data_IF_693488000871
#
_entry.id   IF_693488000871
#
_cell.length_a   1.000
_cell.length_b   1.000
_cell.length_c   1.000
_cell.angle_alpha   90.00
_cell.angle_beta   90.00
_cell.angle_gamma   90.00
#
_symmetry.space_group_name_H-M   'P 1'
#
loop_
_entity.id
_entity.type
_entity.pdbx_description
1 polymer ?
#
# COMPACT_ATOMS: atom_id res chain seq x y z
N UNK A 1 38.76 7.92 -27.04
CA UNK A 1 37.55 8.46 -26.35
C UNK A 1 36.21 6.72 -27.02
N UNK A 2 35.66 6.37 -25.87
CA UNK A 2 34.29 5.30 -26.03
C UNK A 2 33.49 6.52 -27.36
N UNK A 3 33.56 5.49 -28.46
CA UNK A 3 32.14 5.78 -29.14
C UNK A 3 31.23 6.11 -28.76
N UNK A 4 30.01 7.30 -28.96
CA UNK A 4 29.14 7.44 -28.12
C UNK A 4 28.05 6.78 -29.00
N UNK A 5 27.13 5.51 -28.53
CA UNK A 5 25.92 4.99 -29.47
C UNK A 5 25.14 5.76 -29.87
N UNK A 6 24.02 4.77 -30.60
CA UNK A 6 23.33 5.88 -31.56
C UNK A 6 22.27 6.07 -30.36
N UNK A 7 22.15 5.18 -29.60
CA UNK A 7 20.77 5.28 -28.44
C UNK A 7 21.53 6.59 -28.34
N UNK A 8 22.76 6.56 -26.83
CA UNK A 8 22.93 7.76 -26.30
C UNK A 8 22.85 9.19 -27.11
N UNK A 9 23.47 9.01 -28.26
CA UNK A 9 23.41 9.78 -28.92
C UNK A 9 22.07 10.78 -29.11
N UNK A 10 20.89 9.81 -29.79
CA UNK A 10 19.21 9.70 -29.88
C UNK A 10 18.89 10.54 -28.25
N UNK A 11 19.27 10.26 -26.93
CA UNK A 11 19.08 10.26 -25.84
C UNK A 11 19.24 11.73 -25.26
N UNK A 12 20.98 12.22 -26.20
CA UNK A 12 21.01 13.46 -25.35
C UNK A 12 20.38 14.41 -26.46
N UNK A 13 19.86 14.66 -27.72
CA UNK A 13 19.74 15.01 -28.80
C UNK A 13 17.72 15.25 -28.62
N UNK A 14 17.27 14.18 -27.92
CA UNK A 14 16.25 14.28 -28.06
C UNK A 14 15.04 15.18 -26.86
N UNK A 15 13.58 15.37 -26.72
CA UNK A 15 12.84 15.79 -25.80
C UNK A 15 13.19 15.46 -24.00
N UNK A 16 13.13 15.30 -23.32
CA UNK A 16 11.89 14.76 -22.26
C UNK A 16 11.32 13.97 -22.21
N UNK A 17 10.07 14.67 -23.09
CA UNK A 17 9.12 13.48 -22.99
C UNK A 17 9.24 12.23 -23.77
N UNK A 18 10.50 12.62 -24.55
CA UNK A 18 10.39 11.31 -25.39
C UNK A 18 11.03 10.37 -24.51
N UNK A 19 11.95 10.47 -23.42
CA UNK A 19 12.91 9.56 -22.46
C UNK A 19 11.49 8.80 -21.88
N UNK A 20 10.46 9.95 -21.38
CA UNK A 20 9.41 9.34 -20.62
C UNK A 20 8.82 7.81 -21.26
N UNK A 21 8.38 8.45 -22.66
CA UNK A 21 7.71 7.38 -23.75
C UNK A 21 8.99 5.59 -23.56
N UNK A 22 10.06 6.17 -23.68
CA UNK A 22 11.04 5.16 -24.10
C UNK A 22 11.33 3.97 -23.10
N UNK A 23 11.24 4.82 -21.83
CA UNK A 23 11.63 4.45 -20.80
C UNK A 23 10.50 3.43 -19.93
N UNK A 24 8.85 4.15 -20.17
CA UNK A 24 7.75 4.06 -20.15
C UNK A 24 7.95 1.84 -20.53
N UNK A 25 8.20 2.09 -21.56
CA UNK A 25 8.73 0.85 -22.22
C UNK A 25 9.55 -0.08 -21.98
N UNK A 26 10.13 -0.39 -21.06
CA UNK A 26 11.10 -0.77 -20.14
C UNK A 26 10.24 -1.37 -18.78
N UNK A 27 10.85 -2.94 -18.72
CA UNK A 27 10.44 -3.35 -17.30
C UNK A 27 11.69 -2.40 -15.70
N UNK A 28 11.08 -2.16 -14.91
CA UNK A 28 11.78 -1.77 -13.78
C UNK A 28 13.58 -2.27 -13.85
N UNK A 29 13.92 -3.58 -14.15
CA UNK A 29 15.35 -4.36 -14.11
C UNK A 29 15.81 -3.96 -15.11
N UNK A 30 15.36 -3.73 -16.48
CA UNK A 30 15.97 -3.58 -17.51
C UNK A 30 15.89 -1.88 -17.73
N UNK A 31 15.23 -0.78 -17.22
CA UNK A 31 15.92 0.37 -16.88
C UNK A 31 16.90 0.13 -16.19
N UNK A 32 16.83 -0.67 -14.99
CA UNK A 32 18.40 -0.69 -13.87
C UNK A 32 19.55 -0.78 -14.47
N UNK A 33 19.71 -2.12 -15.64
CA UNK A 33 20.92 -3.12 -16.50
C UNK A 33 21.10 -1.62 -17.17
N UNK A 34 20.26 -0.88 -17.97
CA UNK A 34 20.53 -0.34 -19.18
C UNK A 34 20.96 1.44 -18.13
N UNK A 35 20.60 1.59 -16.64
CA UNK A 35 21.75 2.80 -16.33
C UNK A 35 23.13 2.04 -15.76
N UNK A 36 23.32 1.01 -16.14
CA UNK A 36 24.76 0.67 -15.81
C UNK A 36 25.81 0.49 -17.16
N UNK A 37 24.95 0.97 -17.93
CA UNK A 37 26.08 0.23 -19.51
C UNK A 37 26.76 2.01 -20.20
N UNK A 38 25.80 3.24 -19.50
CA UNK A 38 26.12 4.24 -19.86
C UNK A 38 25.97 4.96 -18.84
N UNK A 39 26.97 6.42 -18.82
CA UNK A 39 26.64 7.61 -17.69
C UNK A 39 25.38 8.40 -18.22
N UNK A 40 25.32 8.68 -19.68
CA UNK A 40 24.82 9.74 -20.27
C UNK A 40 22.92 9.01 -19.98
N UNK A 41 23.31 7.43 -20.52
CA UNK A 41 22.07 6.86 -19.85
C UNK A 41 21.17 6.87 -18.50
N UNK A 42 22.14 6.84 -18.02
CA UNK A 42 22.33 7.04 -15.83
C UNK A 42 21.84 8.61 -15.63
N UNK A 43 21.83 9.13 -16.22
CA UNK A 43 21.78 10.71 -16.26
C UNK A 43 20.14 11.16 -16.76
N UNK A 44 19.86 10.40 -17.67
CA UNK A 44 18.71 10.39 -18.22
C UNK A 44 17.58 9.79 -17.35
N UNK A 45 18.16 8.60 -17.05
CA UNK A 45 17.23 7.72 -15.93
C UNK A 45 17.38 8.72 -14.64
N UNK A 46 18.15 9.27 -14.45
CA UNK A 46 17.70 10.27 -12.72
C UNK A 46 16.50 11.12 -13.17
N UNK A 47 16.54 11.85 -14.17
CA UNK A 47 15.40 12.80 -14.41
C UNK A 47 13.94 11.89 -14.19
N UNK A 48 13.80 10.68 -15.52
CA UNK A 48 13.38 9.82 -15.32
C UNK A 48 12.36 9.52 -13.91
N UNK A 49 13.38 9.21 -12.80
CA UNK A 49 13.39 8.37 -11.82
C UNK A 49 12.26 9.86 -11.02
N UNK A 50 13.16 10.85 -11.13
CA UNK A 50 12.43 12.23 -10.56
C UNK A 50 10.87 12.77 -11.06
N UNK A 51 10.60 12.31 -12.12
CA UNK A 51 9.43 12.45 -12.66
C UNK A 51 8.39 11.78 -12.58
N UNK A 52 8.94 9.97 -12.09
CA UNK A 52 7.68 8.88 -12.39
C UNK A 52 7.56 8.54 -10.93
N UNK A 53 8.45 8.83 -10.29
CA UNK A 53 8.15 8.50 -8.55
C UNK A 53 8.44 10.02 -7.99
N UNK A 54 7.67 10.69 -8.26
CA UNK A 54 7.23 12.10 -7.63
C UNK A 54 6.07 11.78 -7.13
N UNK A 55 6.16 11.70 -5.44
CA UNK A 55 4.79 11.38 -4.42
C UNK A 55 4.23 12.99 -4.60
N UNK A 56 4.59 13.64 -4.40
CA UNK A 56 4.20 15.17 -4.61
C UNK A 56 3.00 15.64 -6.05
N UNK A 57 3.69 15.33 -7.00
CA UNK A 57 2.63 15.24 -8.48
C UNK A 57 1.78 13.85 -8.67
N UNK A 58 1.71 12.92 -7.48
CA UNK A 58 1.07 11.89 -7.34
C UNK A 58 -0.40 12.22 -6.20
N UNK A 59 0.17 13.00 -5.74
CA UNK A 59 -0.67 13.36 -4.42
C UNK A 59 -1.58 14.46 -4.71
N UNK A 60 -1.20 15.31 -5.62
CA UNK A 60 -1.92 16.58 -6.38
C UNK A 60 -3.80 16.22 -6.96
N UNK A 61 -3.66 14.95 -7.41
CA UNK A 61 -4.83 14.33 -7.56
C UNK A 61 -5.22 14.27 -6.54
N UNK A 62 -5.73 14.63 -4.82
CA UNK A 62 -6.44 14.34 -3.84
C UNK A 62 -6.41 16.21 -3.39
N UNK A 63 -4.81 16.52 -3.32
CA UNK A 63 -4.61 17.94 -1.88
C UNK A 63 -4.00 18.30 -3.17
N UNK A 64 -4.02 20.03 -2.66
CA UNK A 64 -3.74 21.04 -3.72
C UNK A 64 -1.98 21.41 -3.07
N UNK A 65 -1.64 20.75 -2.06
CA UNK A 65 -0.35 20.80 -1.10
C UNK A 65 -0.29 19.19 -0.73
N UNK A 66 0.85 18.18 -1.55
CA UNK A 66 1.17 17.28 -1.39
C UNK A 66 2.18 17.22 -0.36
N UNK A 67 3.44 18.32 -0.21
CA UNK A 67 4.23 18.30 0.89
C UNK A 67 3.55 18.84 2.28
N UNK A 68 2.48 19.78 2.23
CA UNK A 68 1.54 19.50 3.49
C UNK A 68 1.40 18.14 3.83
N UNK A 69 0.67 17.72 3.07
CA UNK A 69 -0.18 16.21 3.64
C UNK A 69 1.16 15.34 4.06
N UNK A 70 2.13 15.10 3.25
CA UNK A 70 3.22 14.46 3.87
C UNK A 70 3.72 14.59 5.41
N UNK A 71 3.84 15.63 5.72
CA UNK A 71 4.13 16.43 6.74
C UNK A 71 2.93 16.60 7.59
N UNK A 72 1.78 16.03 7.36
CA UNK A 72 0.91 15.83 8.19
C UNK A 72 0.63 13.84 8.92
N UNK A 73 1.45 13.57 7.50
CA UNK A 73 1.08 12.28 7.55
C UNK A 73 2.98 11.60 8.38
N UNK A 74 3.80 12.56 8.34
CA UNK A 74 5.18 12.69 9.27
C UNK A 74 4.36 12.47 10.88
N UNK A 75 3.80 13.60 11.30
CA UNK A 75 3.17 13.24 12.58
C UNK A 75 2.09 12.61 13.26
N UNK A 76 1.73 12.16 12.54
CA UNK A 76 0.36 11.47 12.19
C UNK A 76 1.04 9.71 12.73
N UNK A 77 2.07 9.83 11.87
CA UNK A 77 3.01 8.42 11.88
C UNK A 77 2.50 7.52 10.80
N UNK A 78 1.97 8.54 9.70
CA UNK A 78 0.84 7.45 8.84
C UNK A 78 1.60 7.33 7.83
N UNK A 79 0.95 6.38 7.15
CA UNK A 79 1.43 5.65 5.70
C UNK A 79 0.57 5.32 4.61
N UNK A 80 0.30 5.58 3.37
CA UNK A 80 -0.51 5.33 2.55
C UNK A 80 -0.23 3.98 1.67
N UNK A 81 -1.31 3.29 1.50
CA UNK A 81 -1.42 1.45 1.19
C UNK A 81 -2.34 1.55 0.00
N UNK A 82 -2.28 0.51 -0.16
CA UNK A 82 -3.64 -0.59 -0.91
C UNK A 82 -3.15 -0.02 -2.08
N UNK A 83 -4.01 0.08 -3.39
CA UNK A 83 -4.02 0.19 -4.68
C UNK A 83 -3.18 1.39 -5.04
N UNK A 84 -3.15 2.14 -4.77
CA UNK A 84 -2.34 3.67 -4.96
C UNK A 84 -1.50 3.71 -4.83
N UNK A 85 -0.57 3.20 -3.82
CA UNK A 85 0.75 2.86 -3.80
C UNK A 85 1.35 1.74 -4.58
N UNK A 86 0.41 0.58 -4.62
CA UNK A 86 0.36 -0.43 -5.74
C UNK A 86 0.88 0.65 -7.26
N UNK A 87 0.08 1.08 -7.19
CA UNK A 87 0.17 2.13 -8.51
C UNK A 87 1.04 2.66 -8.89
N UNK A 88 1.90 3.99 -7.21
CA UNK A 88 2.58 4.30 -7.68
C UNK A 88 4.10 3.84 -7.98
N UNK A 89 4.54 2.39 -7.62
CA UNK A 89 5.78 1.47 -7.57
C UNK A 89 5.64 1.28 -8.73
N UNK A 90 4.65 0.99 -9.13
CA UNK A 90 4.15 0.26 -10.79
C UNK A 90 4.48 1.55 -11.94
N UNK A 91 4.78 2.87 -11.54
CA UNK A 91 5.12 4.09 -12.97
C UNK A 91 3.74 4.59 -12.90
N UNK A 92 2.63 3.78 -12.22
CA UNK A 92 1.50 4.14 -12.92
C UNK A 92 0.63 5.73 -12.22
N UNK A 93 0.30 6.28 -13.05
CA UNK A 93 -0.12 7.21 -12.62
C UNK A 93 -1.45 7.47 -11.42
N UNK A 94 -2.03 8.61 -10.66
CA UNK A 94 -3.02 8.16 -9.97
C UNK A 94 -4.42 7.64 -10.52
N UNK A 95 -4.93 6.87 -9.74
CA UNK A 95 -6.30 6.32 -9.85
C UNK A 95 -7.55 6.90 -9.17
N UNK A 96 -7.90 8.44 -9.74
CA UNK A 96 -8.88 9.29 -8.94
C UNK A 96 -10.75 8.38 -8.58
N UNK A 97 -10.66 7.08 -9.36
CA UNK A 97 -11.95 6.69 -8.82
C UNK A 97 -11.61 5.47 -8.21
N UNK A 98 -10.57 5.28 -7.20
CA UNK A 98 -9.71 4.37 -6.49
C UNK A 98 -9.37 5.30 -5.45
N UNK A 99 -10.25 4.71 -3.90
CA UNK A 99 -9.88 5.12 -2.80
C UNK A 99 -8.12 5.19 -2.81
N UNK A 100 -7.75 6.89 -1.80
CA UNK A 100 -6.65 6.53 -1.39
C UNK A 100 -6.89 6.11 0.19
N UNK A 101 -6.07 5.17 0.69
CA UNK A 101 -6.10 4.27 1.89
C UNK A 101 -4.98 4.76 2.54
N UNK A 102 -5.09 5.50 4.00
CA UNK A 102 -4.12 6.19 4.41
C UNK A 102 -4.12 5.20 5.80
N UNK A 103 -3.11 4.50 6.07
CA UNK A 103 -3.18 3.83 7.51
C UNK A 103 -2.48 4.56 8.68
N UNK A 104 -3.29 4.82 9.68
CA UNK A 104 -2.78 5.40 11.14
C UNK A 104 -3.24 4.53 12.32
N UNK A 105 -1.88 4.89 13.48
CA UNK A 105 -2.62 4.65 15.01
C UNK A 105 -3.86 5.64 14.97
N UNK A 106 -4.81 5.08 16.01
CA UNK A 106 -5.65 6.06 16.53
C UNK A 106 -5.22 7.09 16.70
N UNK A 107 -4.65 7.89 17.76
CA UNK A 107 -3.42 9.29 17.80
C UNK A 107 -3.62 9.93 16.37
N UNK A 108 -3.10 9.51 15.66
CA UNK A 108 -2.89 10.40 14.15
C UNK A 108 -4.52 10.64 13.42
N UNK A 109 -5.51 9.80 13.41
CA UNK A 109 -6.46 10.08 13.10
C UNK A 109 -7.62 11.53 13.10
N UNK A 110 -7.08 11.92 13.82
CA UNK A 110 -7.39 13.69 14.01
C UNK A 110 -6.86 14.40 13.60
N UNK A 111 -5.32 14.46 13.72
CA UNK A 111 -4.77 15.28 12.59
C UNK A 111 -4.95 15.13 11.27
N UNK A 112 -5.17 14.07 10.35
CA UNK A 112 -5.25 13.36 8.89
C UNK A 112 -6.49 13.77 8.74
N UNK A 113 -7.47 13.57 9.61
CA UNK A 113 -8.74 14.10 9.26
C UNK A 113 -9.19 15.60 9.27
N UNK A 114 -8.64 16.27 9.89
CA UNK A 114 -8.87 17.67 9.91
C UNK A 114 -7.72 18.33 8.88
N UNK A 115 -6.88 17.75 9.07
CA UNK A 115 -6.17 18.10 7.20
C UNK A 115 -7.23 17.86 5.70
N UNK A 116 -7.61 16.27 6.04
CA UNK A 116 -8.47 16.25 4.79
C UNK A 116 -10.06 16.73 4.82
N UNK A 117 -10.24 17.21 5.75
CA UNK A 117 -11.57 18.16 6.16
C UNK A 117 -11.31 19.96 5.43
N UNK A 118 -9.98 20.02 5.76
CA UNK A 118 -9.69 21.70 4.95
C UNK A 118 -9.38 21.47 3.81
N UNK A 119 -8.83 20.23 3.28
CA UNK A 119 -8.96 19.86 1.62
C UNK A 119 -10.31 20.20 0.88
N UNK A 120 -11.59 20.34 1.86
CA UNK A 120 -12.50 20.92 0.92
C UNK A 120 -13.57 18.67 1.30
N UNK A 121 -12.79 17.99 1.59
CA UNK A 121 -13.53 16.82 2.22
C UNK A 121 -14.66 16.68 2.88
N UNK A 122 -15.72 15.95 3.15
CA UNK A 122 -16.44 15.64 3.48
C UNK A 122 -16.99 14.39 4.19
N UNK A 123 -16.87 13.78 5.54
CA UNK A 123 -17.00 12.41 5.72
C UNK A 123 -18.19 12.12 5.51
N UNK A 124 -18.27 11.18 5.04
CA UNK A 124 -19.49 9.88 4.61
C UNK A 124 -19.39 9.04 5.84
N UNK A 125 -20.85 9.10 6.37
CA UNK A 125 -21.51 8.61 6.95
C UNK A 125 -21.96 6.82 6.53
N UNK A 126 -21.11 5.71 7.11
CA UNK A 126 -21.53 4.36 6.31
C UNK A 126 -22.82 3.94 7.11
N UNK A 127 -23.71 3.31 6.51
CA UNK A 127 -25.20 2.92 7.64
C UNK A 127 -24.85 2.44 8.37
N UNK A 128 -25.65 2.71 9.28
CA UNK A 128 -25.25 1.87 11.17
C UNK A 128 -25.67 0.51 11.31
N UNK A 129 -24.44 0.03 11.52
CA UNK A 129 -25.65 -1.48 11.97
C UNK A 129 -26.38 -1.15 13.35
N UNK A 130 -27.20 -1.45 13.26
CA UNK A 130 -28.37 -1.46 14.31
C UNK A 130 -27.64 -1.67 15.68
N UNK A 131 -26.94 -0.62 16.52
CA UNK A 131 -26.28 -0.73 17.84
C UNK A 131 -24.92 0.14 17.30
N UNK A 132 -24.34 0.44 16.22
CA UNK A 132 -23.52 1.44 15.97
C UNK A 132 -23.63 2.93 16.18
N UNK A 133 -23.47 3.65 17.48
CA UNK A 133 -23.43 4.99 17.58
C UNK A 133 -21.70 5.38 16.69
N UNK A 134 -22.11 5.91 15.78
CA UNK A 134 -20.60 6.63 14.92
C UNK A 134 -19.64 7.73 16.08
N UNK A 135 -18.56 7.00 16.25
CA UNK A 135 -18.06 8.08 17.02
C UNK A 135 -17.79 9.89 16.32
N UNK A 136 -18.44 10.91 17.07
CA UNK A 136 -17.27 12.26 16.15
C UNK A 136 -15.78 12.04 16.06
N UNK A 137 -15.48 13.02 15.23
CA UNK A 137 -14.30 12.52 15.15
C UNK A 137 -13.19 13.14 16.76
N UNK A 138 -14.41 13.94 17.45
CA UNK A 138 -13.52 14.09 18.95
C UNK A 138 -13.86 12.83 19.75
N UNK A 139 -14.56 11.90 19.43
CA UNK A 139 -14.82 10.90 20.31
C UNK A 139 -13.30 9.72 20.10
N UNK A 140 -12.40 10.02 19.44
CA UNK A 140 -11.25 9.74 18.61
C UNK A 140 -10.27 9.08 20.29
N UNK A 141 -10.94 10.36 20.71
CA UNK A 141 -10.00 10.06 22.32
C UNK A 141 -10.74 8.94 22.85
N UNK A 142 -11.46 8.71 22.73
CA UNK A 142 -13.14 8.13 23.94
C UNK A 142 -12.33 6.30 23.13
N UNK A 143 -12.27 6.41 21.63
CA UNK A 143 -11.67 5.29 21.14
C UNK A 143 -10.93 4.57 21.37
N UNK A 144 -9.97 5.16 22.04
CA UNK A 144 -8.93 4.87 22.93
C UNK A 144 -9.46 3.79 24.17
N UNK A 145 -9.93 4.27 25.10
CA UNK A 145 -10.73 3.90 26.00
C UNK A 145 -12.04 2.98 25.41
N UNK A 146 -12.32 2.53 24.38
CA UNK A 146 -13.09 1.59 23.89
C UNK A 146 -13.00 0.15 24.20
N UNK A 147 -14.10 -0.83 24.22
CA UNK A 147 -13.91 -1.86 24.61
C UNK A 147 -13.33 -2.78 22.97
N UNK A 148 -13.26 -1.93 22.28
CA UNK A 148 -12.70 -2.51 20.56
C UNK A 148 -11.65 -2.15 20.94
N UNK A 149 -10.98 -1.18 21.17
CA UNK A 149 -9.48 -0.68 21.56
C UNK A 149 -9.00 -1.57 22.20
N UNK A 150 -9.03 -1.86 23.49
CA UNK A 150 -8.91 -2.97 24.77
C UNK A 150 -9.02 -4.12 24.27
N UNK A 151 -9.70 -4.49 23.49
CA UNK A 151 -9.44 -5.81 23.08
C UNK A 151 -8.94 -6.45 21.37
N UNK A 152 -7.91 -5.30 21.61
CA UNK A 152 -7.01 -5.20 20.41
C UNK A 152 -7.33 -4.86 19.12
N UNK A 153 -8.54 -3.79 18.73
CA UNK A 153 -9.58 -3.48 17.60
C UNK A 153 -10.63 -4.42 17.41
N UNK A 154 -11.22 -4.61 16.22
CA UNK A 154 -12.12 -5.30 15.81
C UNK A 154 -11.62 -6.74 15.64
N UNK A 155 -12.03 -7.62 15.16
CA UNK A 155 -11.18 -8.90 14.01
C UNK A 155 -9.99 -8.23 13.14
N UNK A 156 -8.79 -8.15 13.41
CA UNK A 156 -7.68 -8.23 12.47
C UNK A 156 -7.34 -6.44 13.04
N UNK A 157 -6.90 -5.99 14.19
CA UNK A 157 -5.99 -5.17 14.47
C UNK A 157 -6.96 -3.69 13.82
N UNK A 158 -7.56 -3.94 13.12
CA UNK A 158 -8.57 -2.65 12.92
C UNK A 158 -9.70 -1.65 13.58
N UNK A 159 -9.27 -0.82 14.22
CA UNK A 159 -10.25 -0.17 15.19
C UNK A 159 -11.43 0.67 14.54
N UNK A 160 -11.77 1.21 13.65
CA UNK A 160 -12.44 1.98 12.47
C UNK A 160 -11.73 2.46 11.50
N UNK A 161 -12.80 2.51 10.32
CA UNK A 161 -12.09 3.35 8.96
C UNK A 161 -13.10 4.63 8.59
N UNK A 162 -12.56 5.45 8.54
CA UNK A 162 -13.29 6.58 8.00
C UNK A 162 -13.24 7.56 6.56
N UNK A 163 -14.59 6.95 5.98
CA UNK A 163 -14.82 7.64 4.60
C UNK A 163 -14.71 9.32 4.62
N UNK A 164 -13.60 9.44 3.37
CA UNK A 164 -13.97 10.91 2.93
C UNK A 164 -14.18 11.20 1.72
N UNK A 165 -15.27 11.90 1.44
CA UNK A 165 -15.83 12.76 -0.20
C UNK A 165 -15.35 13.87 -0.36
N UNK A 166 -14.91 13.53 -1.27
CA UNK A 166 -15.10 15.48 -2.64
C UNK A 166 -15.46 15.44 -3.56
N UNK A 167 -16.42 15.76 -4.27
CA UNK A 167 -17.08 16.11 -5.31
C UNK A 167 -16.04 16.81 -6.06
N UNK A 168 -15.39 16.20 -7.22
CA UNK A 168 -14.85 17.16 -8.54
C UNK A 168 -15.90 17.67 -9.36
N UNK A 169 -15.98 18.62 -10.27
CA UNK A 169 -16.52 19.36 -11.20
C UNK A 169 -16.10 18.81 -12.22
N UNK A 170 -17.09 18.82 -13.13
CA UNK A 170 -16.20 17.90 -14.69
C UNK A 170 -16.40 19.11 -15.69
N UNK A 171 -15.87 18.97 -16.54
CA UNK A 171 -15.20 20.29 -17.67
C UNK A 171 -16.70 20.70 -18.44
N UNK A 172 -17.64 19.86 -18.56
CA UNK A 172 -19.45 20.55 -18.70
C UNK A 172 -20.37 20.58 -17.59
N UNK A 173 -19.89 20.76 -16.63
CA UNK A 173 -21.12 21.03 -15.06
C UNK A 173 -21.54 19.62 -14.92
N UNK A 174 -21.27 18.38 -15.93
CA UNK A 174 -21.59 16.89 -15.20
C UNK A 174 -21.53 17.07 -13.97
N UNK A 175 -22.15 16.07 -12.66
CA UNK A 175 -21.40 15.69 -11.80
C UNK A 175 -20.37 14.55 -12.29
N UNK A 176 -18.90 14.72 -12.29
CA UNK A 176 -17.68 13.40 -12.46
C UNK A 176 -16.96 13.32 -10.96
N UNK A 177 -16.43 12.50 -10.95
CA UNK A 177 -16.01 11.52 -10.03
C UNK A 177 -15.86 12.14 -8.30
N UNK A 178 -16.18 11.53 -7.41
CA UNK A 178 -16.36 11.66 -5.83
C UNK A 178 -14.57 11.33 -6.32
N UNK A 179 -13.85 11.76 -5.26
CA UNK A 179 -12.46 11.66 -4.80
C UNK A 179 -12.70 11.39 -3.61
N UNK A 180 -11.92 9.99 -3.48
CA UNK A 180 -12.38 9.28 -1.88
C UNK A 180 -10.64 9.41 -1.44
N UNK A 181 -10.85 9.40 0.14
CA UNK A 181 -9.62 9.01 1.18
C UNK A 181 -10.21 8.22 2.16
N UNK A 182 -9.62 7.35 2.62
CA UNK A 182 -9.75 6.55 3.65
C UNK A 182 -8.81 6.64 4.79
N UNK A 183 -9.60 7.11 5.86
CA UNK A 183 -8.27 6.79 7.29
C UNK A 183 -8.61 5.25 8.09
N UNK A 184 -7.60 4.48 7.41
CA UNK A 184 -7.89 3.34 8.62
C UNK A 184 -7.20 3.44 9.42
N UNK A 185 -7.97 3.37 10.87
CA UNK A 185 -7.60 3.44 12.53
C UNK A 185 -6.90 2.32 12.59
N UNK A 186 -5.57 1.63 13.44
CA UNK A 186 -5.26 0.82 13.66
C UNK A 186 -4.31 0.68 15.17
N UNK A 187 -4.44 -0.42 15.80
CA UNK A 187 -4.40 -0.62 17.02
C UNK A 187 -2.81 -0.19 16.81
N UNK A 188 -1.78 -1.23 16.07
CA UNK A 188 -0.20 -1.13 15.87
C UNK A 188 0.15 0.20 15.38
N UNK A 189 1.64 -0.47 14.71
CA UNK A 189 2.05 0.65 13.94
C UNK A 189 1.51 0.04 12.33
N UNK A 190 1.27 0.94 11.54
CA UNK A 190 1.29 0.89 10.56
C UNK A 190 1.63 -0.11 9.59
N UNK A 191 3.00 0.29 9.38
CA UNK A 191 3.71 -0.79 8.73
C UNK A 191 3.69 -2.52 8.93
N UNK A 192 3.75 -2.88 10.74
CA UNK A 192 3.86 -3.91 11.62
C UNK A 192 2.30 -4.16 11.08
N UNK A 193 1.12 -3.85 10.73
CA UNK A 193 -0.09 -4.14 10.77
C UNK A 193 -0.12 -4.59 8.69
N UNK A 194 0.11 -3.82 8.31
CA UNK A 194 0.55 -4.10 6.67
C UNK A 194 1.23 -5.47 6.86
N UNK A 195 1.84 -5.70 7.48
CA UNK A 195 2.99 -6.75 7.21
C UNK A 195 1.98 -8.04 7.86
N UNK A 196 1.44 -7.73 9.11
CA UNK A 196 0.83 -8.99 9.89
C UNK A 196 -0.48 -9.21 9.97
N UNK A 197 -1.08 -8.17 9.94
CA UNK A 197 -2.67 -8.38 9.69
C UNK A 197 -3.53 -8.78 8.57
N UNK A 198 -3.80 -10.37 8.77
CA UNK A 198 -4.58 -10.77 8.05
C UNK A 198 -6.11 -10.10 7.61
N UNK A 199 -5.63 -8.79 6.43
CA UNK A 199 -7.15 -8.12 6.20
C UNK A 199 -8.29 -8.98 5.95
N UNK A 200 -9.07 -9.29 6.96
CA UNK A 200 -10.64 -9.96 6.40
C UNK A 200 -11.08 -8.69 4.97
N UNK A 201 -12.00 -9.46 4.15
CA UNK A 201 -13.40 -8.42 3.56
C UNK A 201 -13.63 -8.01 5.04
N UNK A 202 -14.12 -7.34 5.37
CA UNK A 202 -15.16 -6.71 5.88
C UNK A 202 -16.84 -7.43 5.63
N UNK A 203 -17.17 -8.01 6.56
CA UNK A 203 -18.45 -8.93 5.91
C UNK A 203 -19.82 -7.17 5.66
N UNK A 204 -19.65 -7.03 4.73
CA UNK A 204 -20.76 -5.92 4.68
C UNK A 204 -22.06 -7.13 4.37
N UNK A 205 -22.93 -7.09 5.27
CA UNK A 205 -24.36 -7.95 4.97
C UNK A 205 -24.95 -7.07 4.20
N UNK A 206 -24.97 -7.34 3.00
CA UNK A 206 -25.97 -7.44 1.82
C UNK A 206 -26.70 -8.59 1.50
N UNK A 207 -27.77 -8.74 2.46
CA UNK A 207 -29.21 -9.52 1.92
C UNK A 207 -29.78 -8.98 1.57
N UNK A 208 -30.02 -8.48 0.21
CA UNK A 208 -31.16 -8.36 -1.03
C UNK A 208 -30.31 -6.63 -2.20
N UNK A 209 -30.67 -7.68 -3.28
CA UNK A 209 -30.88 -6.57 -4.16
C UNK A 209 -30.32 -5.34 -4.57
N UNK A 210 -29.45 -5.25 -5.04
CA UNK A 210 -28.85 -4.49 -5.82
C UNK A 210 -27.79 -4.60 -6.72
N UNK A 211 -28.05 -5.12 -7.68
CA UNK A 211 -27.36 -5.03 -9.30
C UNK A 211 -26.76 -3.26 -9.17
N UNK A 212 -25.97 -3.21 -8.48
CA UNK A 212 -25.18 -1.40 -8.81
C UNK A 212 -23.78 -1.85 -7.98
N UNK A 213 -22.34 -1.50 -8.67
CA UNK A 213 -20.87 -2.14 -8.12
C UNK A 213 -20.44 -1.13 -7.13
N UNK A 214 -19.52 -2.12 -6.20
CA UNK A 214 -17.96 -0.74 -5.64
C UNK A 214 -18.41 -0.31 -4.48
N UNK A 215 -18.29 -1.43 -3.49
CA UNK A 215 -17.89 -1.55 -1.92
C UNK A 215 -17.13 -2.44 -1.56
N UNK A 216 -16.09 -2.73 -2.19
CA UNK A 216 -14.98 -4.52 -1.79
C UNK A 216 -13.71 -4.31 -1.76
N UNK A 217 -13.22 -3.28 -0.77
CA UNK A 217 -11.92 -2.94 -0.35
C UNK A 217 -10.89 -3.17 1.10
N UNK A 218 -11.32 -4.49 1.39
CA UNK A 218 -9.90 -4.87 2.23
C UNK A 218 -9.18 -5.81 2.10
N UNK A 219 -8.12 -5.41 1.63
CA UNK A 219 -6.75 -6.27 1.03
C UNK A 219 -6.64 -7.46 1.74
N UNK A 220 -6.81 -8.84 1.10
CA UNK A 220 -6.04 -9.50 2.33
C UNK A 220 -4.88 -9.21 1.51
N UNK A 221 -3.17 -9.58 2.38
CA UNK A 221 -2.44 -9.34 2.58
C UNK A 221 -1.92 -10.46 1.48
N UNK A 222 -1.31 -10.16 0.26
CA UNK A 222 -0.57 -10.91 -0.68
C UNK A 222 0.25 -9.86 -0.99
N UNK A 223 1.89 -11.02 -1.19
CA UNK A 223 2.65 -9.57 -1.54
C UNK A 223 2.48 -8.82 -2.24
N UNK A 224 1.48 -8.75 -3.18
CA UNK A 224 1.26 -7.49 -4.22
C UNK A 224 1.09 -6.72 -3.57
N UNK A 225 0.53 -6.28 -2.32
CA UNK A 225 -0.05 -5.23 -1.45
C UNK A 225 0.55 -4.96 -0.18
N UNK A 226 1.44 -5.76 -0.21
CA UNK A 226 2.65 -5.41 0.55
C UNK A 226 3.93 -4.10 0.53
N UNK A 227 2.82 -2.90 0.21
CA UNK A 227 3.78 -1.68 -0.58
C UNK A 227 3.19 -0.40 0.16
N UNK A 228 4.28 0.19 0.75
CA UNK A 228 3.27 1.74 1.28
C UNK A 228 4.01 2.78 1.35
N UNK A 229 4.10 4.15 1.04
CA UNK A 229 4.29 5.22 0.93
C UNK A 229 3.94 5.71 2.17
N UNK A 230 5.52 5.89 3.15
CA UNK A 230 5.60 6.96 4.15
C UNK A 230 5.93 8.40 3.66
N UNK A 231 5.57 9.38 4.51
CA UNK A 231 6.06 10.82 4.09
C UNK A 231 7.41 11.09 3.43
N UNK A 232 8.12 9.81 3.56
CA UNK A 232 9.97 10.38 3.21
C UNK A 232 10.06 9.28 1.93
N UNK A 233 9.27 8.18 1.82
CA UNK A 233 9.86 6.93 0.82
C UNK A 233 8.61 6.27 0.77
N UNK A 234 8.69 5.18 -0.35
CA UNK A 234 7.62 4.79 -1.15
C UNK A 234 8.67 3.36 -0.93
N UNK A 235 8.40 2.02 -0.07
CA UNK A 235 8.62 1.20 0.00
C UNK A 235 7.70 -0.33 -0.72
N UNK A 236 8.65 -1.18 -0.91
CA UNK A 236 7.56 -2.19 -1.57
C UNK A 236 8.31 -3.41 -0.99
N UNK A 237 8.31 -4.70 -0.18
CA UNK A 237 8.71 -5.61 0.20
C UNK A 237 9.11 -7.00 -0.62
N UNK A 238 7.79 -6.97 -1.44
CA UNK A 238 7.99 -7.99 -2.34
C UNK A 238 8.01 -7.53 -4.05
N UNK A 239 9.34 -6.86 -4.09
CA UNK A 239 9.06 -5.99 -5.57
C UNK A 239 9.65 -6.41 -6.99
N UNK A 240 9.78 -7.94 -6.18
CA UNK A 240 10.16 -8.51 -8.11
C UNK A 240 9.01 -9.90 -8.25
N UNK A 241 8.23 -10.08 -7.25
CA UNK A 241 7.00 -10.68 -7.22
C UNK A 241 5.93 -10.03 -8.16
N UNK A 242 5.96 -8.76 -7.18
CA UNK A 242 4.41 -8.15 -7.54
C UNK A 242 5.22 -6.95 -8.89
N UNK A 243 6.44 -6.31 -9.49
CA UNK A 243 6.71 -5.75 -10.33
C UNK A 243 7.21 -6.09 -10.98
N UNK A 244 8.31 -7.83 -11.27
CA UNK A 244 8.64 -8.36 -12.16
C UNK A 244 8.27 -8.64 -12.87
N UNK A 245 7.37 -10.15 -11.44
CA UNK A 245 6.93 -11.11 -12.52
C UNK A 245 5.41 -10.80 -11.98
N UNK A 246 4.81 -10.03 -11.92
CA UNK A 246 3.25 -9.92 -11.87
C UNK A 246 2.69 -10.81 -11.11
N UNK A 247 2.85 -11.49 -9.85
CA UNK A 247 2.69 -12.68 -9.18
C UNK A 247 2.00 -12.40 -7.82
N UNK A 248 0.73 -12.94 -7.38
CA UNK A 248 0.39 -12.50 -5.92
C UNK A 248 0.40 -13.88 -5.30
N UNK A 249 0.96 -14.15 -3.98
CA UNK A 249 1.21 -14.89 -3.51
C UNK A 249 0.18 -14.39 -1.87
N UNK A 250 -1.10 -15.79 -2.22
CA UNK A 250 -2.21 -15.82 -1.09
C UNK A 250 -1.33 -15.82 0.34
N UNK A 251 -1.59 -14.79 1.37
CA UNK A 251 -1.39 -15.09 2.71
C UNK A 251 -2.01 -15.62 3.49
N UNK A 252 -1.50 -16.47 4.86
CA UNK A 252 -2.16 -17.18 5.33
C UNK A 252 -3.59 -16.90 6.26
N UNK A 253 -4.61 -17.76 6.27
CA UNK A 253 -5.57 -17.86 7.12
C UNK A 253 -5.81 -19.51 7.51
N UNK A 254 -6.12 -19.79 8.31
CA UNK A 254 -6.30 -21.48 8.56
C UNK A 254 -8.08 -21.67 7.96
N UNK A 255 -9.25 -20.44 7.80
CA UNK A 255 -10.30 -21.08 7.65
C UNK A 255 -11.06 -20.37 6.14
N UNK A 256 -9.87 -20.30 4.94
CA UNK A 256 -10.47 -19.97 3.86
C UNK A 256 -10.96 -21.27 2.86
N UNK A 257 -12.96 -21.13 3.54
CA UNK A 257 -13.09 -22.40 2.56
C UNK A 257 -13.71 -21.52 1.59
N UNK A 258 -14.76 -21.13 1.59
CA UNK A 258 -15.02 -20.71 -0.42
C UNK A 258 -14.12 -19.64 -0.57
N UNK A 259 -13.64 -18.93 0.09
CA UNK A 259 -12.69 -17.78 -0.21
C UNK A 259 -11.53 -17.98 -0.94
N UNK A 260 -11.69 -18.92 -1.76
CA UNK A 260 -10.65 -19.14 -2.75
C UNK A 260 -10.75 -18.22 -4.17
N UNK A 261 -12.07 -18.46 -4.21
CA UNK A 261 -12.53 -17.54 -5.59
C UNK A 261 -13.21 -16.27 -5.05
N UNK A 262 -12.54 -15.41 -3.94
CA UNK A 262 -12.41 -14.09 -3.69
C UNK A 262 -12.50 -12.83 -5.04
N UNK A 263 -13.11 -11.99 -4.29
CA UNK A 263 -13.34 -10.70 -5.47
C UNK A 263 -11.97 -10.12 -6.09
N UNK A 264 -10.99 -10.15 -4.88
CA UNK A 264 -10.02 -9.23 -4.99
C UNK A 264 -8.72 -10.17 -6.45
N UNK A 265 -9.11 -11.56 -5.92
CA UNK A 265 -8.20 -12.31 -7.39
C UNK A 265 -8.84 -11.78 -8.78
N UNK A 266 -10.02 -11.64 -9.09
CA UNK A 266 -10.47 -10.87 -10.20
C UNK A 266 -10.35 -9.55 -10.30
N UNK A 267 -10.01 -8.83 -9.28
CA UNK A 267 -9.54 -7.62 -9.27
C UNK A 267 -7.83 -7.33 -9.82
N UNK A 268 -7.09 -8.20 -9.30
CA UNK A 268 -5.81 -8.32 -9.96
C UNK A 268 -5.55 -9.38 -10.83
N UNK A 269 -6.26 -10.24 -11.31
CA UNK A 269 -6.31 -10.56 -12.36
C UNK A 269 -6.29 -9.56 -13.51
N UNK A 270 -7.48 -9.33 -13.98
CA UNK A 270 -7.84 -8.27 -14.63
C UNK A 270 -6.57 -7.26 -14.42
N UNK A 271 -5.70 -6.80 -13.70
CA UNK A 271 -4.31 -6.03 -13.79
C UNK A 271 -3.15 -6.65 -14.04
N UNK A 272 -3.66 -7.52 -14.71
CA UNK A 272 -2.58 -8.69 -15.39
C UNK A 272 -1.55 -9.67 -14.38
N UNK A 273 -2.20 -10.14 -13.19
CA UNK A 273 -1.59 -10.37 -11.93
C UNK A 273 -1.73 -11.88 -12.00
N UNK A 274 -0.97 -13.01 -11.94
CA UNK A 274 -0.96 -14.18 -11.68
C UNK A 274 -0.58 -14.68 -10.25
N UNK A 275 -2.01 -14.85 -10.02
CA UNK A 275 -2.40 -16.05 -8.57
C UNK A 275 -1.37 -16.94 -8.46
N UNK A 276 -0.25 -17.48 -7.90
CA UNK A 276 0.57 -18.46 -7.74
C UNK A 276 -0.15 -19.32 -6.19
N UNK A 277 -0.41 -20.46 -6.45
CA UNK A 277 -0.88 -21.74 -5.31
C UNK A 277 -0.35 -22.70 -5.97
N UNK A 278 0.76 -22.91 -6.10
CA UNK A 278 1.89 -23.97 -5.71
C UNK A 278 2.75 -23.20 -5.20
N UNK A 279 3.72 -24.88 -5.88
CA UNK A 279 5.28 -25.07 -4.57
C UNK A 279 6.23 -23.83 -5.38
N UNK A 280 5.82 -23.57 -6.60
CA UNK A 280 6.84 -22.39 -7.41
C UNK A 280 6.96 -21.21 -6.69
N UNK A 281 7.51 -20.68 -5.90
CA UNK A 281 8.08 -19.09 -5.34
C UNK A 281 9.41 -18.87 -5.72
N UNK A 282 9.71 -18.78 -6.89
CA UNK A 282 11.27 -18.46 -7.21
C UNK A 282 11.70 -17.31 -6.96
N UNK A 283 10.39 -15.99 -6.90
CA UNK A 283 10.90 -14.78 -6.85
C UNK A 283 11.15 -14.07 -5.20
N UNK A 284 10.28 -15.51 -4.52
CA UNK A 284 10.33 -14.91 -2.50
C UNK A 284 11.47 -15.75 -2.68
N UNK A 285 12.11 -14.49 -1.76
CA UNK A 285 13.23 -14.78 -0.31
C UNK A 285 12.94 -15.47 0.55
N UNK A 286 12.73 -16.57 1.12
CA UNK A 286 12.27 -17.09 2.26
C UNK A 286 13.54 -16.97 3.72
N UNK A 287 12.56 -17.50 4.77
CA UNK A 287 13.53 -17.21 5.94
C UNK A 287 13.23 -15.29 6.55
N UNK A 288 14.23 -15.49 6.90
CA UNK A 288 14.19 -14.13 7.91
C UNK A 288 14.16 -12.67 7.18
N UNK A 289 13.65 -11.53 7.59
CA UNK A 289 13.08 -10.95 6.43
C UNK A 289 12.87 -9.27 7.49
N UNK A 290 13.66 -8.09 6.72
CA UNK A 290 12.80 -6.77 7.35
C UNK A 290 12.08 -6.22 6.30
N UNK A 291 11.26 -5.47 7.04
CA UNK A 291 10.46 -4.21 5.90
C UNK A 291 11.23 -3.37 5.35
N UNK A 292 12.64 -3.16 5.01
CA UNK A 292 13.56 -2.41 4.61
C UNK A 292 14.91 -3.45 4.16
N UNK A 293 14.87 -4.19 3.80
CA UNK A 293 16.13 -5.14 3.58
C UNK A 293 16.42 -5.23 2.38
N UNK A 294 17.88 -6.09 1.86
CA UNK A 294 18.50 -5.57 0.86
C UNK A 294 17.66 -6.29 -0.49
N UNK A 295 16.33 -6.86 -0.01
CA UNK A 295 15.19 -7.67 -1.37
C UNK A 295 14.20 -6.33 -1.12
N UNK A 296 13.93 -5.87 -0.32
CA UNK A 296 13.27 -4.31 -0.65
C UNK A 296 13.23 -3.74 -1.91
N UNK A 297 12.37 -2.81 -2.07
CA UNK A 297 12.49 -1.43 -3.20
C UNK A 297 12.62 -0.61 -2.13
N UNK A 298 13.39 0.18 -2.06
CA UNK A 298 13.17 1.62 -1.39
C UNK A 298 13.25 2.82 -2.10
N UNK A 299 12.64 3.79 -2.20
CA UNK A 299 12.76 4.60 -3.32
C UNK A 299 12.46 5.97 -2.43
N UNK A 300 13.00 6.66 -2.16
CA UNK A 300 13.90 8.18 -1.29
C UNK A 300 12.56 9.06 -1.83
N UNK A 301 11.71 9.76 -1.06
CA UNK A 301 10.77 11.19 -1.98
C UNK A 301 12.15 12.07 -2.24
N UNK A 302 12.09 13.25 -3.29
CA UNK A 302 12.53 14.24 -2.86
C UNK A 302 12.56 15.29 -1.89
N UNK A 303 13.46 15.99 -0.83
CA UNK A 303 13.17 16.45 0.54
C UNK A 303 12.14 17.19 0.21
N UNK A 304 10.86 16.98 1.06
CA UNK A 304 10.06 18.17 1.22
C UNK A 304 10.72 19.77 1.33
N UNK A 305 10.28 20.79 0.62
CA UNK A 305 10.21 22.33 0.94
C UNK A 305 10.51 22.82 2.34
N UNK A 306 9.40 21.67 2.91
CA UNK A 306 9.12 21.88 4.63
C UNK A 306 9.33 20.72 4.52
N UNK A 307 10.65 20.82 5.17
CA UNK A 307 11.46 19.98 6.50
C UNK A 307 10.34 19.88 7.39
N UNK A 308 9.52 18.90 7.73
CA UNK A 308 9.12 18.25 9.30
C UNK A 308 10.44 18.85 9.97
N UNK A 309 10.33 19.68 10.87
CA UNK A 309 11.24 20.18 11.97
C UNK A 309 12.06 18.97 12.53
N UNK A 310 13.44 19.05 13.20
CA UNK A 310 13.83 18.14 13.73
C UNK A 310 12.38 18.12 15.44
N UNK A 311 12.40 19.35 15.55
CA UNK A 311 11.12 19.51 16.88
C UNK A 311 10.08 18.63 16.46
N UNK A 312 9.56 19.02 15.01
CA UNK A 312 8.30 18.15 15.23
C UNK A 312 8.42 16.95 14.78
N UNK A 313 9.37 16.19 14.38
CA UNK A 313 9.84 14.98 14.28
C UNK A 313 9.70 14.20 16.02
N UNK A 314 10.20 15.15 17.04
CA UNK A 314 10.32 15.34 18.24
C UNK A 314 8.83 14.85 18.92
N UNK A 315 8.14 15.68 18.26
CA UNK A 315 6.78 15.67 18.59
C UNK A 315 6.08 14.73 17.73
N UNK A 316 6.03 14.03 17.40
CA UNK A 316 5.39 12.94 16.09
C UNK A 316 5.29 12.22 17.74
N UNK A 317 4.24 11.69 18.26
CA UNK A 317 3.73 10.46 19.04
C UNK A 317 3.89 9.42 18.72
N UNK A 318 4.67 8.95 17.55
CA UNK A 318 5.24 7.79 17.14
C UNK A 318 6.95 7.93 16.47
N UNK A 319 7.69 7.84 17.42
CA UNK A 319 9.51 8.11 17.41
C UNK A 319 9.50 7.29 16.10
N UNK A 320 9.17 6.18 15.88
CA UNK A 320 9.71 5.50 14.61
C UNK A 320 8.24 4.66 13.69
N UNK A 321 7.46 5.57 13.67
CA UNK A 321 5.87 5.44 13.24
C UNK A 321 6.41 4.27 11.96
N UNK A 322 6.52 5.11 11.04
CA UNK A 322 6.07 5.02 9.45
C UNK A 322 8.07 4.20 9.20
N UNK A 323 9.03 4.65 9.87
CA UNK A 323 10.34 4.41 9.79
C UNK A 323 11.22 2.75 10.60
N UNK A 324 10.40 2.70 11.28
CA UNK A 324 10.55 1.01 12.00
C UNK A 324 10.93 -0.02 10.95
N UNK A 325 11.71 -0.58 11.19
CA UNK A 325 12.26 -2.00 10.99
C UNK A 325 11.69 -2.86 11.36
N UNK A 326 10.55 -3.69 10.82
CA UNK A 326 10.01 -4.61 11.28
C UNK A 326 10.67 -6.06 10.83
N UNK A 327 11.35 -6.34 11.30
CA UNK A 327 11.76 -7.95 11.19
C UNK A 327 10.64 -8.90 10.88
N UNK A 328 10.42 -9.69 9.94
CA UNK A 328 9.35 -10.95 9.63
C UNK A 328 9.92 -12.22 9.22
N UNK A 329 9.44 -13.54 9.58
CA UNK A 329 9.96 -15.13 8.70
C UNK A 329 9.05 -14.89 7.65
N UNK A 330 9.28 -15.43 6.64
CA UNK A 330 8.57 -15.59 5.83
C UNK A 330 8.95 -17.22 5.23
N UNK A 331 8.11 -18.07 5.07
CA UNK A 331 7.95 -19.21 4.73
C UNK A 331 6.55 -19.50 3.84
N UNK A 332 6.69 -20.53 3.37
CA UNK A 332 5.96 -21.44 2.24
C UNK A 332 5.42 -22.72 3.07
N UNK A 333 4.01 -21.89 3.29
CA UNK A 333 2.85 -23.04 3.99
C UNK A 333 2.04 -23.99 2.93
N UNK A 334 2.15 -25.41 2.93
CA UNK A 334 1.53 -26.56 2.14
C UNK A 334 -0.20 -26.57 2.85
N UNK A 335 -1.27 -26.66 2.12
CA UNK A 335 -2.14 -27.20 2.54
C UNK A 335 -3.52 -28.51 1.61
N UNK A 336 -3.35 -28.97 2.49
CA UNK A 336 -4.56 -29.99 1.72
C UNK A 336 -5.87 -29.51 1.58
N UNK A 337 -5.74 -29.10 0.09
CA UNK A 337 -7.26 -28.76 -0.61
C UNK A 337 -8.26 -30.08 -0.70
N UNK A 338 -9.13 -29.44 -1.50
CA UNK A 338 -10.45 -30.36 -1.90
C UNK A 338 -10.09 -31.15 -3.07
N UNK A 339 -9.85 -32.18 -2.21
CA UNK A 339 -9.70 -33.36 -3.51
C UNK A 339 -8.57 -33.98 -3.75
N UNK A 340 -7.77 -33.96 -2.74
CA UNK A 340 -5.95 -34.14 -2.78
C UNK A 340 -5.09 -33.43 -3.12
N UNK A 341 -5.51 -32.29 -3.80
CA UNK A 341 -4.88 -30.83 -4.35
C UNK A 341 -4.25 -30.69 -3.15
N UNK A 342 -2.78 -30.85 -2.75
CA UNK A 342 -1.89 -29.66 -2.23
C UNK A 342 -1.39 -28.33 -2.55
N UNK A 343 -2.16 -27.38 -2.13
CA UNK A 343 -2.00 -25.53 -2.22
C UNK A 343 -0.72 -25.14 -1.57
N UNK A 344 -0.15 -24.42 -1.56
CA UNK A 344 0.77 -23.41 -1.40
C UNK A 344 0.24 -21.51 -0.80
N UNK A 345 1.02 -21.73 0.09
CA UNK A 345 0.14 -20.15 0.81
C UNK A 345 1.85 -19.29 1.28
N UNK A 346 1.66 -18.10 1.23
CA UNK A 346 2.65 -17.40 1.95
C UNK A 346 2.31 -16.84 3.61
N UNK A 347 3.33 -17.88 4.22
CA UNK A 347 3.11 -17.58 6.03
C UNK A 347 4.42 -16.20 6.22
N UNK A 348 3.64 -15.00 6.77
CA UNK A 348 4.32 -14.11 7.38
C UNK A 348 3.82 -14.06 8.68
N UNK A 349 5.16 -14.10 9.63
CA UNK A 349 5.08 -14.51 11.40
C UNK A 349 6.19 -13.94 11.76
N UNK A 350 5.96 -12.92 13.01
CA UNK A 350 6.29 -13.02 13.64
C UNK A 350 7.98 -13.75 14.02
N UNK A 351 9.36 -13.54 14.13
CA UNK A 351 10.62 -14.39 14.15
C UNK A 351 9.55 -15.18 15.71
N UNK A 352 9.60 -14.48 16.58
CA UNK A 352 9.12 -15.08 18.33
C UNK A 352 8.30 -16.16 17.65
N UNK A 353 7.03 -15.78 16.98
CA UNK A 353 6.12 -16.92 16.66
C UNK A 353 6.20 -18.18 16.16
N UNK A 354 7.51 -18.06 14.85
CA UNK A 354 7.22 -18.75 14.53
C UNK A 354 8.48 -19.73 15.25
N UNK A 355 9.01 -19.63 15.64
CA UNK A 355 9.77 -20.69 16.56
C UNK A 355 8.80 -21.31 17.29
N UNK A 356 7.54 -21.28 17.90
CA UNK A 356 6.83 -21.61 18.27
C UNK A 356 5.91 -22.75 17.08
N UNK A 357 5.70 -22.04 16.62
CA UNK A 357 5.00 -22.75 15.02
C UNK A 357 5.36 -24.05 14.27
N UNK A 358 6.85 -23.57 14.01
CA UNK A 358 7.98 -24.26 13.32
C UNK A 358 7.53 -25.72 13.22
N UNK A 359 7.25 -26.44 14.13
CA UNK A 359 6.93 -27.61 14.62
C UNK A 359 5.66 -28.23 14.10
N UNK A 360 4.61 -27.70 14.13
CA UNK A 360 3.24 -28.54 13.93
C UNK A 360 3.21 -27.83 11.92
N UNK A 361 3.68 -27.11 11.36
CA UNK A 361 3.87 -27.13 9.98
C UNK A 361 4.57 -27.63 9.15
N UNK A 362 5.88 -28.29 9.66
CA UNK A 362 6.34 -29.13 9.11
C UNK A 362 7.04 -30.59 9.14
N UNK A 363 6.33 -30.88 10.24
CA UNK A 363 5.93 -32.24 10.68
C UNK A 363 4.53 -32.92 10.27
N UNK A 364 3.43 -32.47 9.25
CA UNK A 364 2.58 -32.81 8.66
C UNK A 364 2.77 -33.15 7.26
#
# INVERSE_FOLDING_TARGET
MSSISSLERFLATSRTSLHLKVFDRLSAADVVRLSKTSTLIRDALKIYKERKWNIDEFLACWFEDGQSFRATMALAGAVISGSQALRFMDRLGPAPRSDLDVVTRVGGVLALARYIESQGYKRVERPAQPGDKYPLITDVLSMTSSSRFCSGGGRDGIVEIFDFERPTWGVLNQFTPTLKVQIIAVTQNPVHHLIYTPTTPVRIGFRSYCKLANLWFLVQPTALVMNYLSHKEAVSIFPRATFLEKTAYPSSRPNLGSEWDSAWKIKYKRRGYRVVTDNSAPSLVLGERHSKDGQCWIIPFSKSQRAVTAREEARSQYKEGSDAKEAFELSLLHEKGKGDKVRYRLGVFEPEVWGYLYPWYILQ
#
